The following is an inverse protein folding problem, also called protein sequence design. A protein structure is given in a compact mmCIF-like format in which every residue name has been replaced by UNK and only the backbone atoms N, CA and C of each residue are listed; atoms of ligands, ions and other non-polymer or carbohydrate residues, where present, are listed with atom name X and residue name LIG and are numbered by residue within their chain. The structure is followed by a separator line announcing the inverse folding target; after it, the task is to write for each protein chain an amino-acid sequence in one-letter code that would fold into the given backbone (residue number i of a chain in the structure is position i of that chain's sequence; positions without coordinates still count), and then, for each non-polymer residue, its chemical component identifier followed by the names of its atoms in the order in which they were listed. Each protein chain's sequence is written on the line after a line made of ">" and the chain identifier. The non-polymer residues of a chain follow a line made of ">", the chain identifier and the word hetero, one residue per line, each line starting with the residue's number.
data_IF_349236729866
#
_entry.id   IF_349236729866
#
_cell.length_a   1.000
_cell.length_b   1.000
_cell.length_c   1.000
_cell.angle_alpha   90.00
_cell.angle_beta   90.00
_cell.angle_gamma   90.00
#
_symmetry.space_group_name_H-M   'P 1'
#
loop_
_entity.id
_entity.type
_entity.pdbx_description
1 polymer ?
#
# COMPACT_ATOMS: atom_id res chain seq x y z
N UNK A 1 11.92 7.87 5.61
CA UNK A 1 11.64 8.60 4.28
C UNK A 1 10.34 7.96 4.09
N UNK A 2 9.72 6.73 4.01
CA UNK A 2 8.55 6.41 3.32
C UNK A 2 7.68 6.76 4.52
N UNK A 3 7.49 6.70 5.64
CA UNK A 3 6.88 7.18 6.64
C UNK A 3 6.22 8.69 6.69
N UNK A 4 7.63 9.31 6.83
CA UNK A 4 7.06 11.02 6.22
C UNK A 4 6.36 11.30 5.24
N UNK A 5 7.23 10.38 3.91
CA UNK A 5 6.34 10.59 2.53
C UNK A 5 4.49 10.42 2.90
N UNK A 6 4.33 9.46 3.59
CA UNK A 6 2.87 8.50 3.83
C UNK A 6 2.64 9.43 4.91
N UNK A 7 3.11 10.73 5.18
CA UNK A 7 2.45 10.98 6.69
C UNK A 7 1.99 9.96 8.01
N UNK A 8 2.59 8.74 8.20
CA UNK A 8 2.79 7.91 9.02
C UNK A 8 2.08 8.18 10.61
N UNK A 9 0.99 8.04 11.38
CA UNK A 9 0.97 8.38 12.43
C UNK A 9 1.14 6.59 13.39
N UNK A 10 1.88 7.20 14.69
CA UNK A 10 2.10 5.74 15.40
C UNK A 10 2.85 6.44 16.40
N UNK A 11 2.87 5.49 17.37
CA UNK A 11 3.48 4.86 18.85
C UNK A 11 4.60 3.92 19.05
N UNK A 12 6.08 4.52 18.76
CA UNK A 12 6.85 3.35 18.98
C UNK A 12 7.07 2.75 20.00
N UNK A 13 7.36 0.95 19.91
CA UNK A 13 7.30 0.63 21.23
C UNK A 13 6.10 -0.03 21.86
N UNK A 14 4.76 0.55 21.52
CA UNK A 14 3.63 -0.16 22.06
C UNK A 14 3.70 -1.56 21.73
N UNK A 15 3.63 -1.59 19.97
CA UNK A 15 3.93 -3.42 19.33
C UNK A 15 4.48 -4.05 19.59
N UNK A 16 4.62 -4.78 20.63
CA UNK A 16 6.05 -6.34 21.43
C UNK A 16 6.47 -6.28 19.74
N UNK A 17 5.90 -7.07 18.78
CA UNK A 17 6.29 -7.25 17.25
C UNK A 17 7.07 -6.63 16.45
N UNK A 18 6.67 -5.12 16.56
CA UNK A 18 7.37 -4.42 15.69
C UNK A 18 8.84 -4.04 15.43
N UNK A 19 9.51 -4.15 14.37
CA UNK A 19 10.84 -4.42 13.87
C UNK A 19 11.57 -3.15 14.81
N UNK A 20 12.69 -3.17 15.50
CA UNK A 20 13.41 -2.10 16.15
C UNK A 20 13.30 -0.68 14.91
N UNK A 21 13.51 -0.18 15.24
CA UNK A 21 13.33 1.57 14.63
C UNK A 21 14.42 2.77 14.83
N UNK A 22 15.24 3.37 14.28
CA UNK A 22 16.04 4.69 14.91
C UNK A 22 15.35 5.94 15.03
N UNK A 23 14.12 6.07 14.83
CA UNK A 23 13.10 7.01 14.79
C UNK A 23 12.03 7.41 15.11
N UNK A 24 11.11 8.15 15.90
CA UNK A 24 9.78 7.91 16.17
C UNK A 24 9.12 8.08 14.73
N UNK A 25 7.50 7.57 15.02
CA UNK A 25 6.99 8.37 13.40
C UNK A 25 6.37 9.63 13.35
N UNK A 26 6.48 9.97 12.04
CA UNK A 26 6.46 11.55 11.76
C UNK A 26 5.64 12.64 12.31
N UNK A 27 4.27 11.47 12.63
CA UNK A 27 3.25 11.83 13.42
C UNK A 27 2.61 11.34 14.67
N UNK A 28 2.23 11.79 15.76
CA UNK A 28 1.24 11.32 17.05
C UNK A 28 0.84 9.79 16.55
N UNK A 29 0.42 9.37 17.29
CA UNK A 29 -0.79 8.07 17.40
C UNK A 29 -1.87 9.01 16.97
N UNK A 30 -2.83 8.18 16.36
CA UNK A 30 -4.39 8.71 16.28
C UNK A 30 -5.01 8.30 17.58
N UNK A 31 -5.62 9.05 18.01
CA UNK A 31 -6.57 9.10 19.28
C UNK A 31 -7.51 7.85 19.15
N UNK A 32 -7.62 7.47 19.97
CA UNK A 32 -8.89 6.31 20.09
C UNK A 32 -9.62 6.95 20.37
N UNK A 33 -11.34 6.66 19.73
CA UNK A 33 -12.61 6.98 20.34
C UNK A 33 -13.31 6.38 21.53
N UNK A 34 -13.90 6.91 21.78
CA UNK A 34 -13.88 6.56 24.30
C UNK A 34 -14.21 5.05 23.81
N UNK A 35 -15.09 4.26 22.70
CA UNK A 35 -15.06 3.10 22.87
C UNK A 35 -14.08 1.97 22.57
N UNK A 36 -13.45 2.67 22.00
CA UNK A 36 -12.11 2.06 21.33
C UNK A 36 -10.84 1.95 22.21
N UNK A 37 -10.95 2.84 23.36
CA UNK A 37 -10.16 3.21 24.37
C UNK A 37 -10.67 2.25 25.64
N UNK A 38 -11.84 2.13 25.47
CA UNK A 38 -12.03 1.37 26.45
C UNK A 38 -12.03 -0.25 25.97
N UNK A 39 -12.02 -0.53 24.72
CA UNK A 39 -11.70 -1.97 24.42
C UNK A 39 -10.20 -1.98 24.70
N UNK A 40 -9.20 -1.32 24.24
CA UNK A 40 -7.59 -1.25 24.53
C UNK A 40 -7.47 -1.61 26.11
N UNK A 41 -8.18 -0.71 26.86
CA UNK A 41 -7.95 -0.59 28.68
C UNK A 41 -8.45 -2.24 29.12
N UNK A 42 -9.70 -2.83 28.19
CA UNK A 42 -10.34 -4.27 28.71
C UNK A 42 -9.03 -4.93 28.60
N UNK A 43 -8.75 -5.21 26.98
CA UNK A 43 -7.51 -5.86 26.76
C UNK A 43 -6.07 -5.36 27.45
N UNK A 44 -5.95 -4.82 27.79
CA UNK A 44 -4.99 -4.60 28.86
C UNK A 44 -4.68 -5.53 29.97
N UNK A 45 -6.12 -4.77 30.75
CA UNK A 45 -6.56 -6.05 31.85
C UNK A 45 -6.66 -7.48 31.91
N UNK A 46 -6.86 -7.91 30.65
CA UNK A 46 -6.95 -9.44 29.99
C UNK A 46 -5.72 -9.81 29.72
N UNK A 47 -4.08 -9.27 30.17
CA UNK A 47 -3.10 -9.42 29.34
C UNK A 47 -2.59 -9.74 28.50
N UNK A 48 -3.93 -9.05 27.40
CA UNK A 48 -3.38 -8.17 25.83
C UNK A 48 -2.05 -7.26 25.75
N UNK A 49 -1.61 -6.89 24.83
CA UNK A 49 -0.67 -5.89 24.19
C UNK A 49 -1.66 -5.07 23.55
N UNK A 50 -2.12 -4.01 23.44
CA UNK A 50 -3.31 -3.12 22.47
C UNK A 50 -2.48 -2.19 22.21
N UNK A 51 -1.86 -1.97 20.73
CA UNK A 51 -1.19 -0.14 20.77
C UNK A 51 -2.16 0.20 19.74
N UNK A 52 -1.51 1.58 19.45
CA UNK A 52 -2.40 1.94 18.41
C UNK A 52 -1.42 1.79 17.41
N UNK A 53 -2.85 1.30 16.15
CA UNK A 53 -2.29 0.85 14.99
C UNK A 53 -1.53 1.79 13.90
N UNK A 54 -0.44 1.70 13.21
CA UNK A 54 0.28 2.93 12.21
C UNK A 54 -0.52 2.42 11.46
N UNK A 55 -0.96 4.28 10.94
CA UNK A 55 -1.45 4.56 9.88
C UNK A 55 -1.59 5.68 9.04
N UNK A 56 -1.28 5.73 7.43
CA UNK A 56 -1.13 6.69 6.64
C UNK A 56 -2.36 7.62 6.34
N UNK A 57 -2.31 8.88 6.95
CA UNK A 57 -3.26 9.57 6.75
C UNK A 57 -3.07 11.40 7.20
N UNK A 58 -3.58 12.25 6.05
CA UNK A 58 -3.41 13.69 6.88
C UNK A 58 -4.23 13.66 7.14
N UNK A 59 -3.92 13.44 8.70
CA UNK A 59 -5.04 14.14 10.08
C UNK A 59 -4.44 14.96 10.98
N UNK A 60 -4.43 16.14 11.31
CA UNK A 60 -4.48 17.02 12.39
C UNK A 60 -4.95 17.16 13.37
N UNK A 61 -4.98 16.33 14.55
CA UNK A 61 -6.34 15.82 15.67
C UNK A 61 -5.48 17.41 16.50
N UNK A 62 -4.45 17.74 16.36
CA UNK A 62 -4.13 19.40 17.32
C UNK A 62 -5.32 20.32 16.72
N UNK A 63 -5.45 20.69 15.22
CA UNK A 63 -5.99 21.44 14.84
C UNK A 63 -6.97 20.89 13.78
N UNK A 64 -7.95 20.55 14.03
CA UNK A 64 -8.87 19.60 13.54
C UNK A 64 -9.88 20.66 12.13
N UNK A 65 -10.35 21.67 12.55
CA UNK A 65 -10.48 22.74 11.11
C UNK A 65 -9.91 22.68 9.84
N UNK A 66 -8.64 22.18 9.95
CA UNK A 66 -7.41 22.51 9.07
C UNK A 66 -6.93 21.22 8.51
N UNK A 67 -7.71 20.08 9.21
CA UNK A 67 -7.43 18.64 8.67
C UNK A 67 -7.68 18.10 7.88
N UNK A 68 -7.77 17.63 6.60
CA UNK A 68 -7.79 16.71 5.76
C UNK A 68 -8.44 16.07 5.63
N UNK A 69 -8.28 14.99 7.06
CA UNK A 69 -9.05 13.83 7.09
C UNK A 69 -10.03 14.41 8.52
N UNK A 70 -11.53 13.74 7.86
CA UNK A 70 -12.30 14.25 8.85
C UNK A 70 -13.16 13.51 10.16
N UNK A 71 -12.19 12.08 9.95
CA UNK A 71 -12.46 11.01 10.70
C UNK A 71 -13.68 10.28 10.42
N UNK A 72 -14.04 10.14 9.43
CA UNK A 72 -15.41 9.43 8.78
C UNK A 72 -15.82 8.23 9.17
N UNK A 73 -16.53 7.57 8.74
CA UNK A 73 -17.34 6.44 9.00
C UNK A 73 -16.51 5.22 8.21
N UNK A 74 -16.97 5.75 6.80
CA UNK A 74 -16.73 4.99 5.60
C UNK A 74 -15.03 4.91 5.43
N UNK A 75 -14.64 4.86 6.25
CA UNK A 75 -13.01 4.99 5.49
C UNK A 75 -12.39 3.68 5.62
N UNK A 76 -12.96 2.45 6.19
CA UNK A 76 -12.86 1.15 5.61
C UNK A 76 -13.49 0.25 4.04
N UNK A 77 -12.46 0.10 2.93
CA UNK A 77 -13.12 -0.74 2.41
C UNK A 77 -12.95 0.64 1.04
N UNK A 78 -13.71 2.04 1.12
CA UNK A 78 -14.05 2.81 0.74
C UNK A 78 -13.14 3.83 -0.34
N UNK A 79 -12.80 4.51 -1.50
CA UNK A 79 -11.85 5.71 -1.55
C UNK A 79 -12.26 6.70 -0.28
N UNK A 80 -11.47 7.44 -0.40
CA UNK A 80 -11.31 8.89 0.26
C UNK A 80 -11.72 10.35 -0.62
N UNK A 81 -12.74 10.70 -0.24
CA UNK A 81 -13.96 11.94 -0.93
C UNK A 81 -12.91 13.24 -0.60
N UNK A 82 -12.15 13.17 1.05
CA UNK A 82 -11.27 14.02 0.80
C UNK A 82 -9.88 13.92 0.43
N UNK A 83 -9.89 13.33 0.14
CA UNK A 83 -8.20 12.44 -0.64
C UNK A 83 -7.42 12.57 0.53
N UNK A 84 -7.49 12.48 2.09
CA UNK A 84 -6.69 12.26 3.41
C UNK A 84 -6.47 10.72 3.81
N UNK A 85 -6.70 9.56 2.29
CA UNK A 85 -5.60 8.27 2.70
C UNK A 85 -4.11 8.63 1.83
N UNK A 86 -3.52 8.19 2.83
CA UNK A 86 -1.57 8.47 2.48
C UNK A 86 -1.22 7.36 1.34
N UNK A 87 -2.16 7.11 0.11
CA UNK A 87 -1.90 6.58 -0.47
C UNK A 87 -0.92 6.44 -2.19
N UNK A 88 -0.50 5.76 -3.05
CA UNK A 88 -0.02 5.85 -3.89
C UNK A 88 -0.30 6.97 -4.76
N UNK A 89 -1.50 7.13 -4.86
CA UNK A 89 -2.19 7.98 -5.96
C UNK A 89 -2.29 9.33 -5.58
N UNK A 90 -2.77 9.55 -4.14
CA UNK A 90 -2.58 10.63 -3.69
C UNK A 90 -1.35 11.41 -3.49
N UNK A 91 -0.52 11.22 -3.19
CA UNK A 91 1.03 11.34 -2.78
C UNK A 91 1.90 10.73 -3.71
N UNK A 92 1.79 10.09 -5.01
CA UNK A 92 2.46 9.85 -6.19
C UNK A 92 2.39 10.17 -7.22
N UNK A 93 1.43 9.51 -7.72
CA UNK A 93 0.82 9.95 -8.69
C UNK A 93 0.41 11.16 -9.18
N UNK A 94 -0.44 12.01 -8.50
CA UNK A 94 -1.34 12.87 -8.78
C UNK A 94 0.42 14.17 -8.87
N UNK A 95 1.02 14.34 -7.65
CA UNK A 95 2.07 14.95 -8.20
C UNK A 95 2.78 15.35 -8.83
N UNK A 96 3.11 13.49 -9.40
CA UNK A 96 3.85 13.61 -10.45
C UNK A 96 3.51 14.17 -11.96
N UNK A 97 2.16 14.04 -12.20
CA UNK A 97 1.36 14.68 -13.44
C UNK A 97 1.23 15.94 -13.46
N UNK A 98 1.89 16.87 -12.29
CA UNK A 98 2.16 18.13 -12.26
C UNK A 98 3.35 18.51 -13.11
N UNK A 99 4.07 17.30 -13.69
CA UNK A 99 5.36 17.58 -14.11
C UNK A 99 5.08 17.53 -15.86
N UNK A 100 5.64 18.51 -16.53
CA UNK A 100 5.25 18.09 -17.41
C UNK A 100 5.70 17.10 -18.34
N UNK A 101 6.71 16.79 -18.23
CA UNK A 101 7.49 15.40 -18.90
C UNK A 101 7.12 14.35 -17.91
N UNK A 102 5.61 14.06 -17.34
CA UNK A 102 5.33 12.93 -16.95
C UNK A 102 3.89 12.56 -17.35
N UNK A 103 3.89 11.20 -17.98
CA UNK A 103 2.82 10.95 -18.91
C UNK A 103 2.04 9.58 -18.03
N UNK A 104 1.02 9.68 -18.09
CA UNK A 104 -0.19 8.22 -17.49
C UNK A 104 -0.89 7.93 -18.74
N UNK A 105 -0.77 6.73 -19.12
CA UNK A 105 -1.12 5.83 -20.20
C UNK A 105 -2.37 4.88 -19.27
N UNK A 106 -3.73 5.31 -19.56
CA UNK A 106 -4.72 4.24 -18.83
C UNK A 106 -4.72 3.67 -20.03
N UNK A 107 -5.46 2.46 -19.44
CA UNK A 107 -6.58 1.29 -20.85
C UNK A 107 -5.40 0.87 -21.25
N UNK A 108 -4.27 0.43 -20.77
CA UNK A 108 -2.97 -0.13 -21.82
C UNK A 108 -2.86 -1.17 -20.66
N UNK A 109 -2.79 -2.58 -21.23
CA UNK A 109 -2.34 -3.39 -20.74
C UNK A 109 -0.93 -3.74 -21.02
N UNK A 110 0.42 -3.95 -20.26
CA UNK A 110 1.36 -4.46 -20.35
C UNK A 110 1.40 -6.25 -20.80
N UNK A 111 1.85 -6.62 -21.90
CA UNK A 111 1.67 -7.83 -22.69
C UNK A 111 3.09 -8.53 -22.19
N UNK A 112 3.83 -7.73 -22.69
CA UNK A 112 5.00 -8.94 -22.84
C UNK A 112 6.54 -8.01 -22.46
N UNK A 113 7.47 -7.97 -21.61
CA UNK A 113 8.97 -7.63 -21.83
C UNK A 113 10.14 -8.10 -22.91
N UNK A 114 10.48 -7.31 -23.97
CA UNK A 114 11.04 -7.83 -25.02
C UNK A 114 12.74 -7.33 -24.50
N UNK A 115 13.73 -8.58 -24.74
CA UNK A 115 14.71 -8.12 -24.27
C UNK A 115 15.90 -7.85 -25.60
N UNK A 116 16.89 -7.50 -25.54
CA UNK A 116 17.69 -7.48 -26.62
C UNK A 116 18.11 -9.18 -26.97
N UNK A 117 18.96 -8.86 -28.21
CA UNK A 117 19.70 -10.14 -27.86
C UNK A 117 20.79 -11.11 -26.92
N UNK A 118 21.13 -10.37 -26.32
CA UNK A 118 21.74 -10.62 -25.50
C UNK A 118 20.90 -11.05 -24.41
N UNK A 119 20.09 -10.64 -23.87
CA UNK A 119 18.85 -10.83 -23.06
C UNK A 119 18.98 -10.28 -21.58
N UNK A 120 20.21 -9.41 -21.63
CA UNK A 120 21.28 -9.03 -20.50
C UNK A 120 19.73 -7.44 -20.32
N UNK A 121 19.29 -6.74 -20.99
CA UNK A 121 18.50 -5.42 -21.19
C UNK A 121 16.96 -5.74 -21.79
N UNK A 122 16.08 -5.23 -21.03
CA UNK A 122 14.77 -4.93 -21.67
C UNK A 122 15.06 -3.47 -23.15
N UNK A 123 14.72 -4.10 -24.05
CA UNK A 123 14.84 -3.06 -25.44
C UNK A 123 13.30 -2.82 -25.44
N UNK A 124 12.39 -2.99 -25.45
CA UNK A 124 11.08 -3.16 -25.54
C UNK A 124 9.40 -3.57 -24.66
N UNK A 125 8.73 -2.62 -24.38
CA UNK A 125 7.66 -3.19 -23.64
C UNK A 125 6.27 -3.02 -24.92
N UNK A 126 5.68 -4.30 -24.91
CA UNK A 126 4.50 -4.08 -25.38
C UNK A 126 3.32 -4.30 -24.93
N UNK A 127 2.85 -3.20 -25.37
CA UNK A 127 1.23 -2.56 -24.29
C UNK A 127 0.01 -2.63 -25.31
N UNK A 128 -1.33 -3.48 -25.17
CA UNK A 128 -2.19 -3.66 -25.74
C UNK A 128 -3.26 -2.20 -25.30
N UNK A 129 -3.78 -1.87 -26.31
CA UNK A 129 -4.04 -0.13 -25.86
C UNK A 129 -5.51 -0.36 -26.81
N UNK A 130 -6.62 -0.70 -26.07
CA UNK A 130 -7.77 -0.73 -27.27
C UNK A 130 -7.86 -1.57 -28.17
N UNK A 131 -7.21 -3.15 -27.97
CA UNK A 131 -6.93 -4.43 -28.71
C UNK A 131 -5.63 -3.67 -30.39
N UNK A 132 -4.93 -2.98 -30.17
CA UNK A 132 -3.74 -2.67 -30.72
C UNK A 132 -2.73 -2.66 -29.70
N UNK A 133 -1.40 -3.53 -30.20
CA UNK A 133 -0.34 -3.33 -29.95
C UNK A 133 0.46 -2.33 -29.87
N UNK A 134 1.05 -1.57 -29.27
CA UNK A 134 2.05 -0.59 -29.20
C UNK A 134 3.38 -1.28 -28.41
N UNK A 135 4.17 -0.43 -28.78
CA UNK A 135 5.64 -0.91 -28.79
C UNK A 135 6.11 0.08 -28.09
N UNK A 136 6.74 0.42 -26.58
CA UNK A 136 7.06 1.17 -25.76
C UNK A 136 8.84 1.30 -25.55
N UNK A 137 9.89 2.35 -25.76
CA UNK A 137 11.34 1.81 -25.27
C UNK A 137 11.99 2.74 -24.47
N UNK A 138 12.42 2.50 -23.46
CA UNK A 138 12.63 3.40 -21.91
C UNK A 138 14.54 2.78 -21.65
N UNK A 139 15.26 3.57 -21.21
CA UNK A 139 16.49 3.56 -20.57
C UNK A 139 15.94 2.33 -19.04
N UNK A 140 15.34 2.34 -18.50
CA UNK A 140 14.71 2.01 -17.63
C UNK A 140 13.41 1.56 -17.48
N UNK A 141 13.29 0.34 -17.11
CA UNK A 141 11.56 -0.04 -16.75
C UNK A 141 11.61 -0.82 -15.61
N UNK A 142 10.41 -0.17 -14.70
CA UNK A 142 9.99 -0.47 -13.43
C UNK A 142 8.74 -1.89 -13.59
N UNK A 143 9.20 -2.49 -13.40
CA UNK A 143 7.82 -3.46 -13.20
C UNK A 143 7.25 -3.43 -11.72
N UNK A 144 6.07 -2.87 -11.63
CA UNK A 144 5.77 -2.60 -10.48
C UNK A 144 4.07 -2.99 -10.53
N UNK A 145 3.40 -3.84 -10.86
CA UNK A 145 2.11 -4.34 -11.30
C UNK A 145 1.52 -5.51 -9.99
N UNK A 146 1.83 -5.31 -8.77
CA UNK A 146 1.73 -5.87 -7.73
C UNK A 146 2.04 -7.31 -7.54
N UNK A 147 2.05 -7.47 -6.52
CA UNK A 147 2.92 -9.30 -6.78
C UNK A 147 2.64 -10.15 -7.79
N UNK A 148 1.16 -10.48 -7.92
CA UNK A 148 0.80 -11.43 -8.92
C UNK A 148 0.97 -10.93 -10.27
N UNK A 149 0.71 -9.98 -10.83
CA UNK A 149 0.79 -9.53 -12.22
C UNK A 149 2.13 -9.07 -12.33
N UNK A 150 3.14 -8.22 -11.35
CA UNK A 150 4.96 -8.00 -11.62
C UNK A 150 5.02 -9.96 -11.84
N UNK A 151 5.15 -10.83 -10.91
CA UNK A 151 5.33 -12.46 -11.86
C UNK A 151 5.04 -12.81 -12.70
N UNK A 152 3.38 -12.41 -13.06
CA UNK A 152 2.68 -13.52 -14.09
C UNK A 152 3.34 -12.37 -15.07
N UNK A 153 4.00 -11.29 -15.40
CA UNK A 153 4.41 -10.20 -16.31
C UNK A 153 6.00 -11.31 -16.47
N UNK A 154 6.53 -11.59 -15.74
CA UNK A 154 7.99 -11.74 -15.81
C UNK A 154 8.14 -13.40 -16.51
N UNK A 155 6.90 -14.25 -16.44
CA UNK A 155 7.20 -15.87 -16.62
C UNK A 155 6.53 -15.48 -17.90
N UNK A 156 5.39 -14.47 -18.39
CA UNK A 156 5.29 -14.44 -19.24
C UNK A 156 5.46 -13.79 -20.08
N UNK A 157 6.90 -13.40 -20.62
CA UNK A 157 8.20 -12.60 -21.00
C UNK A 157 9.43 -13.82 -20.93
N UNK A 158 9.08 -14.95 -21.28
CA UNK A 158 10.07 -15.95 -21.65
C UNK A 158 10.35 -15.84 -23.18
N UNK A 159 11.50 -16.30 -23.38
CA UNK A 159 12.14 -16.57 -24.77
C UNK A 159 13.28 -17.04 -24.32
N UNK A 160 13.86 -17.28 -25.46
CA UNK A 160 15.35 -18.34 -25.78
C UNK A 160 16.61 -18.18 -24.67
N UNK A 161 16.74 -17.09 -24.37
CA UNK A 161 17.55 -16.77 -22.91
C UNK A 161 17.36 -16.61 -21.54
N UNK A 162 15.64 -16.77 -21.84
CA UNK A 162 15.00 -17.00 -20.12
C UNK A 162 13.71 -17.62 -20.57
N UNK A 163 14.04 -18.90 -21.07
CA UNK A 163 13.24 -20.10 -21.49
C UNK A 163 11.89 -19.96 -20.12
N UNK A 164 12.23 -19.55 -18.50
CA UNK A 164 11.68 -20.21 -17.40
C UNK A 164 10.98 -18.50 -17.28
N UNK A 165 11.10 -17.69 -17.77
CA UNK A 165 10.46 -15.82 -18.00
C UNK A 165 11.93 -15.35 -17.30
N UNK A 166 11.80 -13.87 -17.47
CA UNK A 166 12.52 -13.21 -17.14
C UNK A 166 12.98 -13.35 -15.76
N UNK A 167 14.12 -12.11 -15.13
CA UNK A 167 15.08 -12.77 -13.81
C UNK A 167 14.16 -14.26 -12.81
N UNK A 168 14.28 -15.28 -13.70
CA UNK A 168 13.75 -16.22 -13.21
C UNK A 168 14.58 -17.58 -13.09
N UNK A 169 15.73 -17.14 -13.28
CA UNK A 169 17.17 -18.39 -12.91
C UNK A 169 17.32 -19.44 -12.26
N UNK A 170 16.60 -18.60 -11.00
CA UNK A 170 16.35 -19.36 -9.75
C UNK A 170 15.26 -20.28 -9.41
N UNK A 171 14.16 -20.15 -10.04
CA UNK A 171 12.72 -20.86 -10.14
C UNK A 171 11.98 -20.32 -9.09
N UNK A 172 11.93 -18.96 -8.88
CA UNK A 172 11.56 -18.37 -7.67
C UNK A 172 10.37 -17.47 -7.87
N UNK A 173 10.14 -17.10 -9.21
CA UNK A 173 9.04 -16.03 -9.78
C UNK A 173 7.90 -16.75 -10.03
N UNK A 174 6.60 -16.06 -8.96
CA UNK A 174 5.29 -16.53 -9.11
C UNK A 174 5.60 -17.86 -8.21
N UNK A 175 6.49 -18.23 -7.30
CA UNK A 175 6.65 -19.26 -6.30
C UNK A 175 6.45 -18.43 -4.88
N UNK A 176 6.17 -19.19 -3.72
CA UNK A 176 6.12 -18.47 -2.23
C UNK A 176 4.96 -17.49 -1.91
N UNK A 177 3.66 -17.37 -3.11
CA UNK A 177 2.89 -15.78 -2.76
C UNK A 177 2.25 -16.22 -1.25
N UNK A 178 2.14 -15.10 -0.31
CA UNK A 178 1.70 -14.72 0.80
C UNK A 178 0.95 -13.46 0.30
N UNK A 179 -0.11 -13.48 1.64
CA UNK A 179 -0.65 -12.38 1.90
C UNK A 179 -0.98 -12.09 3.15
N UNK A 180 -1.30 -11.34 3.92
CA UNK A 180 -2.01 -10.90 5.42
C UNK A 180 -3.07 -12.50 5.98
N UNK A 181 -2.70 -13.22 7.13
CA UNK A 181 -3.43 -13.97 7.42
C UNK A 181 -4.05 -12.90 8.58
N UNK A 182 -5.67 -12.96 7.43
CA UNK A 182 -7.09 -12.33 8.71
C UNK A 182 -7.46 -13.02 9.21
N UNK A 183 -8.04 -13.42 10.71
CA UNK A 183 -9.11 -13.40 11.33
C UNK A 183 -10.09 -12.50 11.37
N UNK A 184 -11.56 -12.99 11.34
CA UNK A 184 -12.16 -12.13 11.95
C UNK A 184 -13.14 -12.49 13.53
N UNK A 185 -13.08 -11.66 13.86
CA UNK A 185 -14.28 -11.71 15.11
C UNK A 185 -15.06 -11.21 15.41
N UNK A 186 -16.33 -11.68 15.64
CA UNK A 186 -17.68 -10.68 15.87
C UNK A 186 -18.19 -11.27 17.28
N UNK A 187 -17.72 -9.90 17.65
CA UNK A 187 -18.59 -9.64 18.97
C UNK A 187 -19.70 -8.98 19.47
N UNK A 188 -21.12 -9.26 19.99
CA UNK A 188 -22.16 -8.48 20.38
C UNK A 188 -22.19 -8.06 21.72
N UNK A 189 -21.83 -6.73 21.68
CA UNK A 189 -21.77 -5.74 22.77
C UNK A 189 -23.27 -5.13 23.08
N UNK A 190 -23.52 -5.43 24.62
CA UNK A 190 -24.88 -4.72 25.32
C UNK A 190 -24.43 -3.70 25.45
N UNK A 191 -23.67 -2.76 25.16
CA UNK A 191 -23.33 -1.71 25.11
C UNK A 191 -23.48 -1.06 23.46
N UNK A 192 -24.25 0.10 23.19
CA UNK A 192 -24.32 0.93 21.68
C UNK A 192 -22.66 1.09 21.29
N UNK A 193 -22.39 1.00 20.55
CA UNK A 193 -20.90 1.69 20.05
C UNK A 193 -21.03 2.27 18.98
N UNK A 194 -20.83 3.88 19.13
CA UNK A 194 -21.34 5.01 18.67
C UNK A 194 -20.03 5.26 18.07
N UNK A 195 -18.73 4.18 18.01
CA UNK A 195 -17.92 4.90 16.95
C UNK A 195 -17.71 4.58 15.51
N UNK A 196 -17.33 6.40 15.15
CA UNK A 196 -17.07 6.56 14.21
C UNK A 196 -16.12 5.82 13.02
N UNK A 197 -14.54 6.36 13.77
CA UNK A 197 -13.46 5.96 12.92
C UNK A 197 -12.77 4.61 13.94
N UNK A 198 -12.60 4.05 13.22
CA UNK A 198 -12.47 2.68 13.70
C UNK A 198 -11.00 2.25 14.08
N UNK A 199 -9.83 2.43 13.11
CA UNK A 199 -9.06 2.08 12.39
C UNK A 199 -7.43 2.40 13.69
N UNK A 200 -7.74 2.55 14.61
CA UNK A 200 -6.53 2.86 15.71
C UNK A 200 -5.72 2.28 16.25
N UNK A 201 -7.13 0.55 17.06
CA UNK A 201 -6.47 0.03 17.70
C UNK A 201 -6.08 -1.05 16.82
N UNK A 202 -4.90 -1.78 17.25
CA UNK A 202 -4.17 -3.28 16.82
C UNK A 202 -3.48 -4.48 17.75
#
# INVERSE_FOLDING_TARGET
>A
KAEQMYHVHGARGEDPTEPPSSAPYPHPAVSHEPRIQKLADDLKRAGYHPFHSPCGIMLNEANRPYSQCVRCEDCDGFPCLVQAKSDAEVLGVRPALEHPNVTLLTDSQVLKLVTDPSGKSVSEVLVDRGGKTESFRASVVVVSAGAANSARLLLMSANDKHPNGLANGSDQVGRNYMYHNSQAVLAISKEPNPTKYQKTLG
#
